data_IF_522045195271
#
_entry.id   IF_522045195271
#
_cell.length_a   1.000
_cell.length_b   1.000
_cell.length_c   1.000
_cell.angle_alpha   90.00
_cell.angle_beta   90.00
_cell.angle_gamma   90.00
#
_symmetry.space_group_name_H-M   'P 1'
#
loop_
_entity.id
_entity.type
_entity.pdbx_description
1 polymer ?
#
# COMPACT_ATOMS: atom_id res chain seq x y z
N UNK A 1 54.82 -22.17 63.92
CA UNK A 1 54.12 -22.99 62.80
C UNK A 1 52.97 -22.32 62.38
N UNK A 2 52.99 -22.49 61.08
CA UNK A 2 52.80 -21.13 60.24
C UNK A 2 51.64 -22.22 59.49
N UNK A 3 50.16 -21.88 59.59
CA UNK A 3 49.46 -22.36 58.94
C UNK A 3 48.84 -21.13 57.85
N UNK A 4 49.08 -22.00 56.37
CA UNK A 4 48.49 -21.41 55.53
C UNK A 4 47.38 -21.86 55.00
N UNK A 5 45.97 -20.77 55.01
CA UNK A 5 44.77 -20.80 54.35
C UNK A 5 44.80 -20.32 53.33
N UNK A 6 44.72 -20.80 52.08
CA UNK A 6 45.11 -20.53 50.69
C UNK A 6 43.54 -20.46 50.19
N UNK A 7 43.02 -19.03 50.02
CA UNK A 7 41.68 -18.70 49.75
C UNK A 7 42.04 -18.78 48.08
N UNK A 8 41.00 -19.80 47.65
CA UNK A 8 40.82 -19.82 46.22
C UNK A 8 39.72 -18.77 45.92
N UNK A 9 40.00 -17.88 44.92
CA UNK A 9 39.32 -16.97 44.64
C UNK A 9 38.83 -17.85 43.21
N UNK A 10 37.56 -17.61 43.20
CA UNK A 10 36.61 -18.42 42.05
C UNK A 10 36.68 -17.13 41.24
N UNK A 11 37.32 -16.63 40.25
CA UNK A 11 36.56 -15.76 39.28
C UNK A 11 35.36 -16.29 38.36
N UNK A 12 34.48 -16.30 38.71
CA UNK A 12 33.31 -16.74 37.95
C UNK A 12 33.22 -15.57 36.30
N UNK A 13 33.96 -16.08 34.79
CA UNK A 13 33.84 -15.69 34.21
C UNK A 13 32.27 -15.92 33.63
N UNK A 14 31.29 -14.72 33.83
CA UNK A 14 30.55 -14.69 33.24
C UNK A 14 30.32 -14.36 31.52
N UNK A 15 30.85 -15.08 30.61
CA UNK A 15 30.03 -14.61 29.08
C UNK A 15 29.02 -14.72 29.03
N UNK A 16 28.90 -13.08 29.02
CA UNK A 16 28.01 -12.76 28.04
C UNK A 16 28.07 -12.85 26.66
N UNK A 17 27.72 -14.16 26.31
CA UNK A 17 27.21 -14.52 24.85
C UNK A 17 26.85 -13.56 24.31
N UNK A 18 26.22 -12.42 24.12
CA UNK A 18 25.93 -11.69 23.37
C UNK A 18 25.55 -12.66 21.70
N UNK A 19 24.27 -12.86 21.82
CA UNK A 19 23.88 -12.75 20.75
C UNK A 19 23.28 -12.09 19.77
N UNK A 20 24.33 -11.24 18.84
CA UNK A 20 24.49 -10.56 17.97
C UNK A 20 23.73 -11.38 16.77
N UNK A 21 22.66 -11.45 16.46
CA UNK A 21 21.66 -11.83 15.80
C UNK A 21 22.32 -11.52 14.27
N UNK A 22 23.15 -11.94 13.75
CA UNK A 22 23.95 -11.62 12.71
C UNK A 22 22.89 -11.79 11.43
N UNK A 23 22.02 -9.91 10.98
CA UNK A 23 21.67 -9.77 10.13
C UNK A 23 21.86 -10.90 8.63
N UNK A 24 21.02 -11.55 8.35
CA UNK A 24 21.27 -12.10 6.48
C UNK A 24 20.45 -11.98 6.03
N UNK A 25 21.81 -11.16 4.98
CA UNK A 25 20.97 -10.19 3.87
C UNK A 25 21.13 -11.25 2.46
N UNK A 26 19.40 -11.66 1.66
CA UNK A 26 19.10 -11.78 0.57
C UNK A 26 19.35 -13.88 0.55
N UNK A 27 18.48 -13.32 2.09
CA UNK A 27 17.80 -14.98 2.44
C UNK A 27 16.25 -14.50 2.77
N UNK A 28 15.50 -15.40 2.67
CA UNK A 28 14.14 -15.36 3.03
C UNK A 28 14.02 -16.00 4.11
N UNK A 29 13.85 -15.10 5.19
CA UNK A 29 13.40 -15.43 6.73
C UNK A 29 12.31 -15.58 6.91
N UNK A 30 10.97 -16.33 7.68
CA UNK A 30 10.11 -16.05 8.10
C UNK A 30 9.90 -15.20 9.02
N UNK A 31 8.71 -14.19 8.69
CA UNK A 31 8.33 -13.25 9.55
C UNK A 31 6.66 -13.50 10.12
N UNK A 32 7.25 -14.18 11.11
CA UNK A 32 6.39 -14.87 12.70
C UNK A 32 6.04 -14.60 13.70
N UNK A 33 6.62 -13.70 14.21
CA UNK A 33 6.85 -12.77 15.23
C UNK A 33 6.18 -11.43 14.87
N UNK A 34 4.75 -11.36 16.16
CA UNK A 34 4.01 -10.28 16.29
C UNK A 34 3.68 -9.80 17.45
N UNK A 35 4.00 -8.70 17.76
CA UNK A 35 2.98 -8.27 18.67
C UNK A 35 2.13 -6.94 18.71
N UNK A 36 1.10 -7.01 19.90
CA UNK A 36 0.16 -5.73 20.03
C UNK A 36 0.19 -5.15 21.31
N UNK A 37 -0.10 -4.18 21.28
CA UNK A 37 -0.11 -3.52 22.71
C UNK A 37 -1.02 -4.06 23.82
N UNK A 38 -2.48 -4.01 22.96
CA UNK A 38 -4.00 -4.64 23.04
C UNK A 38 -4.09 -5.93 22.92
N UNK A 39 -3.46 -6.88 22.06
CA UNK A 39 -3.78 -8.23 22.17
C UNK A 39 -2.71 -9.03 22.61
N UNK A 40 -1.43 -8.40 22.79
CA UNK A 40 -0.20 -9.28 23.27
C UNK A 40 0.77 -10.07 22.20
N UNK A 41 1.17 -11.02 21.87
CA UNK A 41 2.01 -11.24 21.39
C UNK A 41 1.52 -12.84 20.25
N UNK A 42 1.58 -13.00 18.99
CA UNK A 42 1.37 -14.15 18.40
C UNK A 42 2.47 -14.12 17.87
N UNK A 43 2.66 -15.80 17.71
CA UNK A 43 3.86 -15.85 16.90
C UNK A 43 3.51 -17.56 15.94
N UNK A 44 3.76 -17.45 15.32
CA UNK A 44 3.07 -18.40 14.12
C UNK A 44 2.91 -18.21 12.49
N UNK A 45 2.81 -18.84 12.03
CA UNK A 45 2.36 -19.12 10.33
C UNK A 45 1.87 -18.39 9.78
N UNK A 46 0.25 -17.61 10.83
CA UNK A 46 -0.90 -16.90 10.59
C UNK A 46 -1.12 -16.05 11.20
N UNK A 47 -1.65 -15.10 11.13
CA UNK A 47 -2.17 -13.55 12.39
C UNK A 47 -3.80 -12.57 11.24
N UNK A 48 -4.81 -12.94 12.09
CA UNK A 48 -5.71 -12.37 11.54
C UNK A 48 -5.85 -10.95 12.23
N UNK A 49 -6.17 -9.95 11.53
CA UNK A 49 -6.12 -8.45 11.79
C UNK A 49 -7.22 -8.19 11.63
N UNK A 50 -8.21 -7.71 13.04
CA UNK A 50 -9.58 -7.54 13.03
C UNK A 50 -9.67 -5.48 12.79
N UNK A 51 -10.92 -4.97 13.00
CA UNK A 51 -10.97 -4.10 12.80
C UNK A 51 -10.47 -3.00 14.17
N UNK A 52 -9.60 -2.37 13.88
CA UNK A 52 -9.17 -0.87 15.24
C UNK A 52 -7.83 -1.60 15.72
N UNK A 53 -7.51 -3.42 15.52
CA UNK A 53 -6.05 -3.97 15.85
C UNK A 53 -5.09 -3.29 15.16
N UNK A 54 -3.53 -3.43 15.69
CA UNK A 54 -2.41 -3.34 14.88
C UNK A 54 -1.10 -4.45 15.79
N UNK A 55 -0.81 -4.84 14.83
CA UNK A 55 0.33 -5.72 14.96
C UNK A 55 1.83 -5.37 14.33
N UNK A 56 2.41 -5.41 15.03
CA UNK A 56 4.22 -4.79 14.99
C UNK A 56 4.58 -6.23 14.64
N UNK A 57 5.68 -6.03 13.71
CA UNK A 57 6.46 -7.71 13.45
C UNK A 57 7.94 -7.06 14.27
N UNK A 58 8.81 -8.04 14.95
CA UNK A 58 10.23 -7.23 15.41
C UNK A 58 10.87 -7.07 14.07
N UNK A 59 11.29 -6.17 14.85
CA UNK A 59 12.64 -5.96 13.46
C UNK A 59 12.94 -4.68 13.06
N UNK A 60 13.58 -3.94 12.49
CA UNK A 60 13.79 -2.61 11.66
C UNK A 60 14.10 -3.14 10.44
N UNK A 61 13.81 -2.48 9.31
CA UNK A 61 13.91 -2.82 7.43
C UNK A 61 13.74 -1.88 6.92
N UNK A 62 14.92 -1.30 5.71
CA UNK A 62 15.12 -0.03 4.79
C UNK A 62 14.97 -1.03 3.42
N UNK A 63 16.03 -1.77 3.00
CA UNK A 63 15.66 -2.61 1.57
C UNK A 63 15.05 -3.97 1.65
N UNK A 64 14.27 -4.40 1.05
CA UNK A 64 13.54 -5.59 1.51
C UNK A 64 12.97 -5.93 0.28
N UNK A 65 12.36 -7.67 0.51
CA UNK A 65 11.36 -8.44 0.05
C UNK A 65 10.55 -8.62 1.10
N UNK A 66 9.34 -8.14 0.98
CA UNK A 66 8.25 -9.20 1.60
C UNK A 66 7.45 -9.48 0.64
N UNK A 67 7.04 -10.88 1.02
CA UNK A 67 6.51 -12.02 0.69
C UNK A 67 5.36 -12.59 1.39
N UNK A 68 3.95 -12.90 0.90
CA UNK A 68 3.05 -13.96 1.32
C UNK A 68 1.99 -13.61 1.35
N UNK A 69 0.84 -14.27 2.05
CA UNK A 69 -0.68 -14.48 1.39
C UNK A 69 -1.80 -13.54 2.00
N UNK A 70 -2.48 -13.52 1.42
CA UNK A 70 -3.55 -12.51 2.46
C UNK A 70 -5.16 -13.04 1.73
N UNK A 71 -6.19 -12.88 3.20
CA UNK A 71 -7.47 -13.47 2.63
C UNK A 71 -8.18 -12.20 3.01
N UNK A 72 -9.49 -11.38 2.58
CA UNK A 72 -9.66 -10.37 3.26
C UNK A 72 -11.26 -11.14 2.76
N UNK A 73 -12.04 -10.97 4.63
CA UNK A 73 -13.28 -11.18 4.30
C UNK A 73 -14.14 -10.42 3.34
N UNK A 74 -15.70 -10.30 3.56
CA UNK A 74 -16.39 -9.68 2.51
C UNK A 74 -16.12 -8.76 3.04
N UNK A 75 -15.87 -6.88 1.99
CA UNK A 75 -15.99 -6.03 2.61
C UNK A 75 -14.97 -5.73 3.78
N UNK A 76 -14.45 -6.85 4.08
CA UNK A 76 -12.48 -6.37 4.84
C UNK A 76 -11.59 -5.17 4.06
N UNK A 77 -10.92 -4.64 5.45
CA UNK A 77 -9.92 -3.50 5.15
C UNK A 77 -8.99 -3.96 5.77
N UNK A 78 -7.62 -3.98 5.68
CA UNK A 78 -6.36 -3.87 6.05
C UNK A 78 -5.31 -3.55 5.58
N UNK A 79 -4.16 -3.05 6.67
CA UNK A 79 -3.32 -2.24 5.42
C UNK A 79 -2.08 -2.95 6.32
N UNK A 80 -1.21 -2.86 5.41
CA UNK A 80 0.30 -3.45 5.91
C UNK A 80 1.02 -1.95 5.41
N UNK A 81 1.64 -1.47 6.80
CA UNK A 81 2.43 -0.60 7.01
C UNK A 81 3.83 -0.83 6.62
N UNK A 82 5.11 -0.11 5.86
CA UNK A 82 6.48 -0.09 5.98
C UNK A 82 6.86 1.35 6.43
N UNK A 83 8.26 1.16 6.95
CA UNK A 83 9.43 2.16 7.14
C UNK A 83 8.19 3.22 8.37
N UNK A 84 7.46 2.33 8.69
CA UNK A 84 6.81 2.93 10.06
C UNK A 84 8.05 3.01 11.62
N UNK A 85 7.65 4.21 12.36
CA UNK A 85 8.03 4.18 13.95
C UNK A 85 7.32 3.95 14.93
N UNK A 86 6.10 4.36 14.57
CA UNK A 86 5.20 4.69 15.78
C UNK A 86 3.63 3.63 14.97
N UNK A 87 3.72 2.93 14.01
CA UNK A 87 2.47 2.70 13.67
C UNK A 87 1.59 3.34 12.66
N UNK A 88 1.41 4.32 12.59
CA UNK A 88 0.95 5.39 11.76
C UNK A 88 1.54 6.47 10.70
N UNK A 89 2.84 6.39 10.79
CA UNK A 89 3.55 7.12 9.62
C UNK A 89 4.37 5.75 9.01
N UNK A 90 4.84 6.22 7.77
CA UNK A 90 5.14 5.18 6.39
C UNK A 90 4.44 4.96 5.76
N UNK A 91 5.11 3.63 4.75
CA UNK A 91 4.06 3.80 4.20
C UNK A 91 2.77 2.64 4.34
N UNK A 92 1.75 2.84 3.71
CA UNK A 92 0.72 2.15 3.32
C UNK A 92 0.49 1.36 2.32
N UNK A 93 0.14 0.03 2.05
CA UNK A 93 -0.38 -1.20 1.26
C UNK A 93 -1.47 -1.58 1.52
N UNK A 94 -2.60 -1.40 0.88
CA UNK A 94 -4.09 -1.83 0.83
C UNK A 94 -4.25 -3.27 1.24
N UNK A 95 -5.00 -3.84 1.54
CA UNK A 95 -5.86 -5.32 1.20
C UNK A 95 -7.07 -4.89 1.53
N UNK A 96 -7.74 -4.89 0.19
CA UNK A 96 -9.05 -4.25 0.20
C UNK A 96 -9.71 -4.94 -1.47
N UNK A 97 -10.81 -5.95 -1.76
CA UNK A 97 -10.91 -6.54 -2.74
C UNK A 97 -12.43 -5.93 -3.11
N UNK A 98 -13.38 -6.11 -2.25
CA UNK A 98 -15.18 -5.90 -2.66
C UNK A 98 -15.42 -5.00 -2.26
N UNK A 99 -14.78 -3.41 -1.75
CA UNK A 99 -15.75 -2.50 -1.67
C UNK A 99 -16.20 -1.76 -2.48
N UNK A 100 -17.67 -1.13 -2.65
CA UNK A 100 -18.31 -0.04 -3.03
C UNK A 100 -17.63 0.92 -3.88
N UNK A 101 -16.73 1.69 -3.13
CA UNK A 101 -16.02 2.59 -3.67
C UNK A 101 -15.24 2.16 -4.10
N UNK A 102 -14.94 2.62 -5.73
CA UNK A 102 -13.60 2.54 -6.31
C UNK A 102 -12.51 2.27 -6.13
N UNK A 103 -11.83 2.85 -5.13
CA UNK A 103 -10.53 3.35 -4.62
C UNK A 103 -9.81 2.35 -3.45
N UNK A 104 -8.31 2.70 -3.83
CA UNK A 104 -7.34 1.81 -2.52
C UNK A 104 -7.70 0.15 -2.50
N UNK A 105 -7.89 -0.30 -3.82
CA UNK A 105 -8.02 -1.99 -3.87
C UNK A 105 -6.09 -2.60 -3.67
N UNK A 106 -6.86 -4.01 -3.23
CA UNK A 106 -5.32 -4.80 -2.71
C UNK A 106 -4.14 -4.56 -3.63
N UNK A 107 -3.03 -3.95 -3.39
CA UNK A 107 -1.87 -3.36 -3.43
C UNK A 107 -1.54 -2.03 -3.67
N UNK A 108 -2.71 -1.16 -3.50
CA UNK A 108 -2.71 -0.06 -3.52
C UNK A 108 -1.51 0.48 -2.70
N UNK A 109 -0.59 1.78 -2.94
CA UNK A 109 0.54 2.33 -2.34
C UNK A 109 -0.74 3.50 -1.46
N UNK A 110 -1.18 3.04 -1.06
CA UNK A 110 -2.61 4.04 -0.10
C UNK A 110 -2.17 5.48 -0.43
N UNK A 111 -2.54 6.21 -0.93
CA UNK A 111 -2.51 7.82 -1.45
C UNK A 111 -1.23 8.49 -2.16
N UNK A 112 -0.57 7.39 -2.65
CA UNK A 112 0.43 7.42 -3.33
C UNK A 112 0.36 6.97 -5.01
N UNK A 113 0.17 5.53 -5.23
CA UNK A 113 -0.79 5.07 -6.07
C UNK A 113 -1.50 4.21 -5.99
N UNK A 114 -3.17 4.43 -5.67
CA UNK A 114 -4.29 3.91 -5.60
C UNK A 114 -4.81 3.04 -7.10
N UNK A 115 -5.10 1.67 -6.64
CA UNK A 115 -5.79 0.86 -7.31
C UNK A 115 -7.19 0.89 -7.22
N UNK A 116 -8.10 0.78 -8.35
CA UNK A 116 -8.79 0.88 -8.92
C UNK A 116 -10.00 -0.60 -9.13
N UNK A 117 -9.21 -1.37 -9.10
CA UNK A 117 -9.61 -2.85 -9.21
C UNK A 117 -8.60 -3.31 -8.49
N UNK A 118 -9.23 -4.91 -8.16
CA UNK A 118 -8.58 -5.87 -7.60
C UNK A 118 -7.97 -7.09 -8.40
N UNK A 119 -7.42 -7.20 -8.63
CA UNK A 119 -6.84 -9.30 -9.24
C UNK A 119 -7.15 -10.07 -7.92
N UNK A 120 -7.40 -10.20 -6.43
CA UNK A 120 -8.09 -10.64 -5.89
C UNK A 120 -9.35 -10.91 -5.56
N UNK A 121 -10.21 -11.55 -4.98
CA UNK A 121 -11.57 -11.69 -4.54
C UNK A 121 -11.73 -11.92 -2.96
N UNK A 122 -12.83 -11.35 -2.13
CA UNK A 122 -12.74 -11.59 -1.07
C UNK A 122 -12.89 -12.96 -0.91
N UNK A 123 -12.80 -13.82 0.52
CA UNK A 123 -13.11 -15.05 0.57
C UNK A 123 -11.69 -16.04 -0.24
N UNK A 124 -11.21 -15.47 -0.68
CA UNK A 124 -10.20 -16.27 -1.67
C UNK A 124 -8.62 -16.43 -1.29
N UNK A 125 -7.42 -16.77 -0.61
CA UNK A 125 -6.24 -16.36 -0.65
C UNK A 125 -5.65 -15.99 -2.10
N UNK A 126 -4.78 -15.37 -1.55
CA UNK A 126 -3.78 -14.73 -2.71
C UNK A 126 -2.86 -14.20 -2.72
N UNK A 127 -1.64 -14.24 -3.32
CA UNK A 127 -0.22 -13.81 -3.23
C UNK A 127 0.01 -12.35 -3.10
N UNK A 128 1.18 -11.95 -2.47
CA UNK A 128 1.42 -10.69 -2.31
C UNK A 128 2.99 -10.52 -2.40
N UNK A 129 3.89 -9.53 -3.05
CA UNK A 129 4.92 -9.13 -2.85
C UNK A 129 4.98 -7.62 -2.72
N UNK A 130 5.65 -7.41 -2.06
CA UNK A 130 6.39 -5.86 -1.28
C UNK A 130 7.70 -6.11 -1.64
N UNK A 131 8.62 -5.31 -2.72
CA UNK A 131 10.23 -4.84 -2.69
C UNK A 131 9.77 -3.44 -2.85
N UNK A 132 11.20 -3.15 -1.70
CA UNK A 132 11.45 -2.07 -1.74
C UNK A 132 13.33 -1.97 -1.82
N UNK A 133 13.60 -0.88 -2.39
CA UNK A 133 14.51 -0.80 -3.23
C UNK A 133 15.74 0.18 -3.38
N UNK A 134 16.14 1.30 -2.63
CA UNK A 134 16.68 2.27 -2.59
C UNK A 134 15.60 2.97 -2.34
N UNK A 135 14.99 3.90 -3.60
CA UNK A 135 13.82 5.17 -3.87
C UNK A 135 12.74 4.38 -4.70
N UNK A 136 12.49 2.94 -4.95
CA UNK A 136 11.50 2.01 -5.84
C UNK A 136 10.83 1.19 -4.88
N UNK A 137 9.86 1.48 -5.09
CA UNK A 137 8.90 0.20 -4.49
C UNK A 137 8.05 -0.52 -5.76
N UNK A 138 7.73 -1.47 -5.32
CA UNK A 138 7.37 -2.40 -5.86
C UNK A 138 6.19 -3.22 -5.45
N UNK A 139 4.96 -3.29 -5.76
CA UNK A 139 3.65 -4.24 -5.35
C UNK A 139 3.30 -5.13 -6.35
N UNK A 140 3.33 -6.57 -5.94
CA UNK A 140 2.81 -7.20 -6.92
C UNK A 140 1.40 -8.04 -6.13
N UNK A 141 0.31 -8.66 -7.03
CA UNK A 141 -0.91 -9.03 -6.34
C UNK A 141 -0.87 -10.45 -7.19
N UNK A 142 -0.76 -11.48 -6.75
CA UNK A 142 -1.04 -12.90 -7.75
C UNK A 142 0.12 -12.99 -8.97
N UNK A 143 1.42 -12.64 -9.04
CA UNK A 143 2.23 -12.55 -9.58
C UNK A 143 2.66 -11.64 -10.59
N UNK A 144 1.46 -10.11 -10.43
CA UNK A 144 1.21 -9.33 -11.16
C UNK A 144 1.33 -8.14 -10.54
N UNK A 145 2.58 -7.33 -11.34
CA UNK A 145 2.81 -5.77 -10.90
C UNK A 145 1.83 -4.76 -10.75
N UNK A 146 1.32 -4.34 -10.27
CA UNK A 146 0.19 -3.89 -9.69
C UNK A 146 0.82 -2.39 -9.31
N UNK A 147 2.03 -2.01 -9.31
CA UNK A 147 2.45 -0.59 -8.48
C UNK A 147 3.95 -0.68 -8.55
N UNK A 148 4.24 0.18 -9.25
CA UNK A 148 5.54 0.34 -10.00
C UNK A 148 5.89 2.29 -9.21
N UNK A 149 6.34 2.79 -8.47
CA UNK A 149 6.17 4.01 -7.65
C UNK A 149 8.02 4.39 -7.60
N UNK A 150 8.77 5.06 -7.98
CA UNK A 150 9.72 5.70 -7.57
C UNK A 150 9.73 7.23 -7.16
N UNK A 151 10.39 7.11 -5.60
CA UNK A 151 9.79 8.19 -5.31
C UNK A 151 10.91 9.30 -5.10
N UNK A 152 10.58 10.13 -5.58
CA UNK A 152 11.27 11.28 -5.77
C UNK A 152 11.84 11.91 -4.82
N UNK A 153 13.41 13.03 -5.29
CA UNK A 153 13.82 13.80 -3.55
C UNK A 153 13.55 14.18 -3.07
N UNK A 154 12.66 14.95 -3.43
CA UNK A 154 11.35 15.57 -2.45
C UNK A 154 9.71 15.51 -3.30
N UNK A 155 9.13 13.99 -2.59
CA UNK A 155 7.89 13.89 -2.93
C UNK A 155 7.04 14.78 -1.98
N UNK A 156 5.99 15.35 -2.50
CA UNK A 156 5.09 15.98 -2.12
C UNK A 156 4.32 15.05 -1.27
N UNK A 157 3.45 15.97 0.50
CA UNK A 157 2.73 14.54 0.93
C UNK A 157 1.65 15.79 1.38
N UNK A 158 0.65 15.54 1.43
CA UNK A 158 -0.26 16.28 2.66
C UNK A 158 0.06 16.22 4.18
N UNK A 159 -0.59 16.78 4.99
CA UNK A 159 0.07 17.57 6.35
C UNK A 159 -0.62 15.66 6.73
N UNK A 160 -1.14 15.05 6.67
CA UNK A 160 -1.63 13.97 6.51
C UNK A 160 -1.09 12.68 6.86
N UNK A 161 -0.29 12.61 5.55
CA UNK A 161 0.36 11.76 4.92
C UNK A 161 2.02 11.97 5.12
N UNK A 162 2.40 13.24 5.54
CA UNK A 162 3.42 13.31 5.70
C UNK A 162 4.76 12.43 6.05
N UNK A 163 4.61 11.74 6.91
CA UNK A 163 5.37 10.76 7.57
C UNK A 163 5.47 9.04 6.05
N UNK A 164 5.06 9.37 5.05
CA UNK A 164 4.70 8.05 3.99
C UNK A 164 6.29 8.58 3.03
N UNK A 165 7.39 8.53 3.49
CA UNK A 165 8.75 8.58 3.00
C UNK A 165 9.55 7.43 3.39
N UNK A 166 10.13 7.19 2.29
CA UNK A 166 11.41 5.95 2.27
C UNK A 166 12.11 6.55 3.21
N UNK A 167 12.53 5.25 4.33
CA UNK A 167 13.41 5.46 5.10
C UNK A 167 13.69 4.00 5.94
N UNK A 168 14.04 3.83 6.88
CA UNK A 168 13.63 2.58 7.90
C UNK A 168 13.09 2.30 8.99
N UNK A 169 12.68 0.99 9.50
CA UNK A 169 11.75 1.26 10.19
C UNK A 169 11.11 -0.40 10.17
N UNK A 170 9.95 -0.62 10.74
CA UNK A 170 9.31 -1.63 11.12
C UNK A 170 7.95 -1.98 10.24
N UNK A 171 7.62 -3.18 10.20
CA UNK A 171 6.32 -3.66 9.41
C UNK A 171 5.09 -3.72 10.65
N UNK A 172 3.85 -3.45 10.02
CA UNK A 172 2.89 -3.73 10.38
C UNK A 172 1.47 -3.72 10.32
N UNK A 173 0.63 -4.50 10.93
CA UNK A 173 -0.20 -5.00 9.73
C UNK A 173 -1.60 -4.51 11.08
N UNK A 174 -2.32 -3.70 10.04
CA UNK A 174 -3.61 -3.10 10.66
C UNK A 174 -4.90 -3.10 10.33
N UNK A 175 -5.67 -3.83 11.31
CA UNK A 175 -7.01 -3.38 10.92
C UNK A 175 -7.78 -2.52 10.70
N UNK A 176 -8.52 -2.07 9.93
CA UNK A 176 -9.47 -1.45 9.32
C UNK A 176 -11.08 -1.38 9.38
N UNK A 177 -11.41 -2.39 8.51
CA UNK A 177 -13.03 -3.25 8.79
C UNK A 177 -12.97 -4.26 8.62
N UNK A 178 -13.68 -5.34 9.32
CA UNK A 178 -14.00 -7.10 8.74
C UNK A 178 -12.59 -7.41 9.56
N UNK A 179 -12.57 -8.40 9.21
CA UNK A 179 -11.27 -9.51 9.47
C UNK A 179 -10.51 -9.50 8.01
N UNK A 180 -9.37 -9.49 8.13
CA UNK A 180 -8.51 -9.72 6.62
C UNK A 180 -6.73 -10.80 7.42
N UNK A 181 -6.89 -12.27 6.95
CA UNK A 181 -5.81 -12.70 7.82
C UNK A 181 -4.58 -13.22 6.92
N UNK A 182 -3.21 -12.77 6.88
CA UNK A 182 -2.18 -13.40 6.70
C UNK A 182 -1.22 -14.88 7.09
N UNK A 183 -0.92 -14.94 5.79
CA UNK A 183 -0.10 -16.22 6.19
C UNK A 183 1.01 -16.26 5.30
N UNK A 184 2.09 -17.23 5.61
CA UNK A 184 3.26 -17.53 4.83
C UNK A 184 3.93 -15.90 4.65
N UNK A 185 4.13 -15.26 5.46
CA UNK A 185 4.98 -14.11 5.86
C UNK A 185 6.44 -14.06 5.47
N UNK A 186 7.49 -13.97 4.39
CA UNK A 186 8.30 -14.09 4.48
C UNK A 186 9.19 -12.91 4.17
N UNK A 187 10.29 -12.63 4.64
CA UNK A 187 10.95 -11.30 4.90
C UNK A 187 12.69 -11.36 4.43
N UNK A 188 12.91 -11.08 2.98
CA UNK A 188 14.15 -10.83 2.69
C UNK A 188 14.93 -9.77 2.67
N UNK A 189 15.83 -9.47 3.55
CA UNK A 189 16.65 -8.31 3.71
C UNK A 189 17.94 -7.91 2.55
N UNK A 190 17.49 -7.18 2.20
CA UNK A 190 18.91 -6.53 0.69
C UNK A 190 19.38 -5.68 1.43
N UNK A 191 20.74 -5.90 0.52
CA UNK A 191 22.06 -4.92 0.62
C UNK A 191 21.52 -3.55 0.48
N UNK A 192 22.21 -2.69 0.93
CA UNK A 192 22.00 -1.27 0.42
C UNK A 192 22.66 -1.25 -0.93
N UNK A 193 23.96 -2.02 -1.80
CA UNK A 193 24.37 -1.85 -2.49
C UNK A 193 23.62 -2.38 -3.51
N UNK A 194 22.78 -3.34 -3.68
CA UNK A 194 21.92 -3.72 -4.52
C UNK A 194 20.91 -3.31 -5.24
N UNK A 195 21.02 -2.33 -5.00
CA UNK A 195 19.65 -1.37 -5.01
C UNK A 195 20.83 -0.51 -6.30
N UNK A 196 21.74 -0.73 -6.98
CA UNK A 196 22.28 0.36 -7.92
C UNK A 196 22.24 -0.58 -9.23
N UNK A 197 21.95 -1.79 -9.22
CA UNK A 197 22.00 -2.17 -10.72
C UNK A 197 20.60 -2.15 -11.10
N UNK A 198 20.23 -2.34 -11.87
CA UNK A 198 19.09 -2.47 -13.42
C UNK A 198 18.19 -2.85 -12.97
N UNK A 199 18.09 -3.88 -11.95
CA UNK A 199 17.14 -4.70 -11.20
C UNK A 199 15.76 -4.04 -10.56
N UNK A 200 16.26 -2.15 -10.81
CA UNK A 200 15.60 -1.79 -10.02
C UNK A 200 13.93 -1.62 -11.76
N UNK A 201 13.16 -1.52 -11.04
CA UNK A 201 11.68 -1.53 -11.77
C UNK A 201 12.15 -1.49 -13.20
N UNK A 202 11.01 -2.90 -13.71
CA UNK A 202 11.20 -3.15 -15.47
C UNK A 202 10.76 -1.96 -16.17
N UNK A 203 11.20 -1.55 -16.95
CA UNK A 203 11.34 -0.21 -17.91
C UNK A 203 10.05 -0.21 -18.36
N UNK A 204 8.90 0.58 -18.77
CA UNK A 204 7.83 0.53 -19.51
C UNK A 204 7.99 -0.31 -20.56
N UNK A 205 9.20 -0.28 -21.65
CA UNK A 205 8.76 -1.48 -22.13
C UNK A 205 8.95 -2.80 -22.18
N UNK A 206 9.86 -2.98 -21.05
CA UNK A 206 9.77 -4.24 -20.62
C UNK A 206 8.99 -4.92 -19.66
N UNK A 207 7.78 -4.14 -19.50
CA UNK A 207 6.45 -4.34 -18.23
C UNK A 207 5.67 -5.57 -20.28
N UNK A 208 5.09 -6.54 -19.22
CA UNK A 208 4.80 -7.44 -19.92
C UNK A 208 3.24 -6.88 -20.32
N UNK A 209 2.85 -6.86 -21.25
CA UNK A 209 1.58 -6.57 -21.69
C UNK A 209 0.63 -6.70 -20.37
N UNK A 210 0.19 -7.48 -19.99
CA UNK A 210 -1.11 -7.69 -18.37
C UNK A 210 -0.88 -6.45 -17.41
N UNK A 211 0.72 -6.17 -17.31
CA UNK A 211 0.80 -5.05 -16.62
C UNK A 211 0.58 -3.84 -17.20
N UNK A 212 0.97 -3.73 -18.55
CA UNK A 212 0.51 -2.21 -18.89
C UNK A 212 -1.02 -2.31 -19.02
N UNK A 213 -1.65 -3.30 -19.17
CA UNK A 213 -3.58 -3.44 -19.42
C UNK A 213 -3.58 -3.09 -18.01
N UNK A 214 -3.20 -3.87 -17.11
CA UNK A 214 -3.70 -3.61 -15.81
C UNK A 214 -3.70 -2.27 -15.43
N UNK A 215 -1.95 -1.68 -15.11
CA UNK A 215 -2.17 -0.24 -14.95
C UNK A 215 -3.35 0.92 -15.74
N UNK A 216 -3.47 0.48 -17.13
CA UNK A 216 -4.27 1.37 -18.14
C UNK A 216 -6.05 1.51 -17.29
N UNK A 217 -5.89 0.00 -16.60
CA UNK A 217 -7.39 0.03 -16.21
C UNK A 217 -7.65 0.43 -14.60
N UNK A 218 -6.63 0.73 -14.09
CA UNK A 218 -6.75 1.38 -12.55
C UNK A 218 -6.70 2.92 -12.98
N UNK A 219 -5.85 4.06 -13.94
CA UNK A 219 -6.55 4.97 -14.24
C UNK A 219 -7.71 5.61 -14.52
N UNK A 220 -9.05 5.72 -14.01
CA UNK A 220 -9.68 6.59 -14.70
C UNK A 220 -9.59 7.94 -15.94
N UNK A 221 -10.07 6.69 -17.09
CA UNK A 221 -10.36 7.26 -18.21
C UNK A 221 -11.21 8.84 -17.56
N UNK A 222 -11.02 9.84 -18.35
CA UNK A 222 -11.97 11.32 -18.24
C UNK A 222 -11.74 11.90 -19.56
N UNK A 223 -13.02 11.26 -20.16
CA UNK A 223 -13.20 12.63 -21.06
C UNK A 223 -13.34 14.04 -20.59
N UNK A 224 -12.86 15.44 -20.64
CA UNK A 224 -12.91 16.38 -20.25
C UNK A 224 -13.94 17.08 -20.65
N UNK A 225 -14.28 16.78 -21.50
CA UNK A 225 -15.45 17.88 -22.71
C UNK A 225 -16.35 16.77 -23.36
N UNK A 226 -17.69 16.58 -22.82
CA UNK A 226 -18.33 15.60 -23.05
C UNK A 226 -19.68 17.06 -23.27
N UNK A 227 -20.89 17.11 -24.44
CA UNK A 227 -21.70 17.65 -24.40
C UNK A 227 -22.78 16.67 -24.14
N UNK A 228 -23.69 16.46 -23.37
CA UNK A 228 -25.00 16.09 -23.52
C UNK A 228 -25.83 16.35 -24.28
N UNK A 229 -26.52 16.09 -25.66
CA UNK A 229 -27.55 15.74 -26.68
C UNK A 229 -28.41 14.38 -26.50
N UNK A 230 -29.36 14.46 -27.54
CA UNK A 230 -30.33 14.36 -27.83
C UNK A 230 -31.36 13.80 -26.52
N UNK A 231 -31.56 14.37 -25.06
CA UNK A 231 -32.17 13.73 -24.08
C UNK A 231 -31.45 12.77 -23.44
N UNK A 232 -29.93 12.44 -23.37
CA UNK A 232 -29.28 12.24 -22.55
C UNK A 232 -29.56 13.17 -21.26
N UNK A 233 -29.42 12.10 -19.87
CA UNK A 233 -29.85 13.18 -18.74
C UNK A 233 -28.10 13.18 -17.93
N UNK A 234 -27.94 13.51 -16.55
CA UNK A 234 -26.55 13.54 -16.16
C UNK A 234 -27.01 12.01 -15.86
N UNK A 235 -27.85 11.70 -15.33
CA UNK A 235 -28.33 10.15 -14.73
C UNK A 235 -28.09 9.02 -15.48
N UNK A 236 -28.05 9.23 -16.76
CA UNK A 236 -27.85 8.73 -18.03
C UNK A 236 -26.24 8.50 -18.44
N UNK A 237 -26.13 9.45 -18.46
CA UNK A 237 -24.73 10.05 -18.19
C UNK A 237 -23.51 9.26 -17.21
N UNK A 238 -23.89 9.06 -15.85
CA UNK A 238 -23.60 8.78 -14.79
C UNK A 238 -23.57 7.01 -15.04
N UNK A 239 -25.19 6.72 -15.20
CA UNK A 239 -25.08 5.02 -15.27
C UNK A 239 -23.69 4.64 -16.45
N UNK A 240 -23.73 5.43 -17.66
CA UNK A 240 -23.02 4.88 -19.00
C UNK A 240 -21.76 5.04 -18.11
N UNK A 241 -21.21 6.46 -17.58
CA UNK A 241 -19.62 6.14 -16.80
C UNK A 241 -19.17 4.78 -16.06
N UNK A 242 -20.51 4.19 -15.11
CA UNK A 242 -20.48 3.26 -14.27
C UNK A 242 -19.74 2.35 -15.76
N UNK A 243 -20.78 2.49 -16.23
CA UNK A 243 -20.80 0.71 -17.27
C UNK A 243 -19.40 0.82 -18.16
N UNK A 244 -18.81 1.94 -18.33
CA UNK A 244 -17.73 1.78 -19.54
C UNK A 244 -16.45 2.16 -18.62
N UNK A 245 -16.11 2.92 -17.40
CA UNK A 245 -15.34 3.06 -16.44
C UNK A 245 -14.69 4.23 -17.24
N UNK A 246 -15.87 5.31 -17.55
CA UNK A 246 -15.01 6.89 -18.13
C UNK A 246 -15.62 7.97 -17.44
N UNK A 247 -15.01 8.56 -16.73
CA UNK A 247 -15.26 9.93 -15.94
C UNK A 247 -15.55 11.07 -17.34
N UNK A 248 -16.77 10.97 -17.57
CA UNK A 248 -17.20 12.43 -18.42
C UNK A 248 -17.30 13.73 -17.15
N UNK A 249 -16.41 14.50 -17.99
CA UNK A 249 -16.76 16.33 -17.63
C UNK A 249 -17.73 16.78 -18.52
N UNK A 250 -18.62 16.66 -18.15
CA UNK A 250 -19.87 17.28 -18.68
C UNK A 250 -19.66 18.88 -19.32
N UNK A 251 -19.61 19.32 -19.90
CA UNK A 251 -19.33 20.87 -20.80
C UNK A 251 -21.22 21.25 -20.76
N UNK A 252 -21.56 22.72 -20.28
CA UNK A 252 -22.69 22.79 -21.15
C UNK A 252 -22.69 23.68 -22.05
N UNK A 253 -23.24 23.55 -23.01
CA UNK A 253 -23.46 24.34 -24.62
C UNK A 253 -23.33 25.41 -24.37
N UNK A 254 -22.70 26.60 -25.12
CA UNK A 254 -22.69 28.03 -25.16
C UNK A 254 -23.51 28.41 -26.40
N UNK A 255 -23.88 29.43 -26.01
CA UNK A 255 -24.78 29.64 -27.26
C UNK A 255 -26.49 29.53 -26.98
N UNK A 256 -27.27 29.77 -28.53
CA UNK A 256 -29.15 30.20 -28.11
C UNK A 256 -29.50 28.24 -27.67
N UNK A 257 -30.15 28.30 -26.14
CA UNK A 257 -30.86 27.26 -26.10
C UNK A 257 -29.60 26.29 -24.80
N UNK A 258 -28.32 27.15 -24.86
CA UNK A 258 -27.55 26.38 -23.91
C UNK A 258 -27.46 27.16 -22.54
N UNK A 259 -25.99 27.83 -22.22
CA UNK A 259 -25.89 27.98 -20.92
C UNK A 259 -26.65 29.57 -20.39
N UNK A 260 -26.92 30.17 -21.37
CA UNK A 260 -28.06 31.43 -21.05
C UNK A 260 -29.10 31.30 -20.16
N UNK A 261 -29.98 30.26 -20.70
CA UNK A 261 -30.85 29.61 -20.01
C UNK A 261 -30.80 28.49 -18.41
N UNK A 262 -29.52 28.02 -18.60
CA UNK A 262 -29.24 27.43 -17.64
C UNK A 262 -28.49 28.40 -16.33
N UNK A 263 -28.31 29.94 -16.75
CA UNK A 263 -27.71 30.65 -15.61
C UNK A 263 -28.86 31.31 -14.87
N UNK A 264 -30.14 31.58 -15.39
CA UNK A 264 -31.43 31.64 -15.11
C UNK A 264 -31.57 31.01 -13.47
N UNK A 265 -31.67 29.50 -14.01
CA UNK A 265 -32.03 28.89 -12.46
C UNK A 265 -30.89 28.40 -11.47
N UNK A 266 -29.66 28.05 -12.10
CA UNK A 266 -28.71 27.75 -11.33
C UNK A 266 -26.89 28.26 -11.56
N UNK A 267 -27.19 29.26 -11.03
CA UNK A 267 -25.81 30.29 -11.44
C UNK A 267 -24.95 30.46 -10.58
N UNK A 268 -25.19 29.68 -9.50
CA UNK A 268 -23.91 29.30 -8.63
C UNK A 268 -23.34 27.67 -8.53
N UNK A 269 -23.71 26.88 -9.45
CA UNK A 269 -23.07 25.75 -10.14
C UNK A 269 -22.69 25.79 -11.12
N UNK A 270 -22.60 26.44 -12.02
CA UNK A 270 -22.23 27.40 -13.28
C UNK A 270 -20.83 28.13 -12.74
N UNK A 271 -20.61 28.49 -11.70
CA UNK A 271 -19.66 29.60 -11.39
C UNK A 271 -18.48 28.91 -10.84
N UNK A 272 -19.21 27.76 -10.19
CA UNK A 272 -18.39 26.62 -9.34
C UNK A 272 -17.34 25.70 -10.59
N UNK A 273 -18.23 25.30 -12.05
CA UNK A 273 -17.42 24.69 -12.87
C UNK A 273 -16.65 25.55 -13.58
N UNK A 274 -17.08 26.63 -13.37
CA UNK A 274 -15.85 27.92 -14.54
C UNK A 274 -14.41 27.66 -13.47
N UNK A 275 -14.43 27.48 -12.09
CA UNK A 275 -13.26 27.53 -10.88
C UNK A 275 -12.51 26.05 -10.85
N UNK A 276 -13.24 25.53 -11.69
CA UNK A 276 -12.22 23.64 -11.78
C UNK A 276 -11.49 24.13 -12.78
N UNK A 277 -11.30 25.01 -13.61
CA UNK A 277 -10.52 25.19 -14.93
C UNK A 277 -9.14 26.16 -15.27
N UNK A 278 -8.99 26.79 -13.85
CA UNK A 278 -8.00 27.75 -13.89
C UNK A 278 -6.53 26.37 -12.59
#
# INVERSE_FOLDING_TARGET
MIDKTSTVLIVALISILGLTSCIRYNVAEPLDRFSSPEMGTADGNEITVTAGSTWFAEGEYENFILTGQALTGENAEAALLFHHTDGKSGYEVAFRNGAIDGTRKSGSLTSVRNLYRSLAEDGKWFDFEIAVRGHNIMIAINDTVVVCYTEPEHPYRTKEYAGRLLSHGSIALKGMSGDVTFRNLNMTRLKKDAVNEADTMPRIDEQNDAVIRFQQQNFPVIDYHVHLKGGLTKEMAHAMSMNYGINYGVAPNAGEGGVGRMLADDKEVYLSLIHISE
#
